data_IF_691452863497
#
_entry.id   IF_691452863497
#
_cell.length_a   1.000
_cell.length_b   1.000
_cell.length_c   1.000
_cell.angle_alpha   90.00
_cell.angle_beta   90.00
_cell.angle_gamma   90.00
#
_symmetry.space_group_name_H-M   'P 1'
#
loop_
_entity.id
_entity.type
_entity.pdbx_description
1 polymer ?
#
# COMPACT_ATOMS: atom_id res chain seq x y z
N UNK A 1 -2.48 28.11 4.19
CA UNK A 1 -3.53 27.32 4.64
C UNK A 1 -2.95 25.90 4.03
N UNK A 2 -2.35 24.53 4.54
CA UNK A 2 -2.03 23.49 3.80
C UNK A 2 -3.21 22.66 3.42
N UNK A 3 -4.00 22.09 2.54
CA UNK A 3 -4.68 21.22 2.19
C UNK A 3 -4.78 20.25 2.69
N UNK A 4 -5.38 19.18 3.33
CA UNK A 4 -5.47 17.86 3.68
C UNK A 4 -4.29 17.06 2.88
N UNK A 5 -4.76 17.34 1.38
CA UNK A 5 -3.60 16.41 0.62
C UNK A 5 -2.22 16.99 0.27
N UNK A 6 -1.82 18.45 0.99
CA UNK A 6 -0.66 18.53 0.82
C UNK A 6 -0.05 17.86 2.05
N UNK A 7 -1.04 17.79 3.20
CA UNK A 7 0.09 16.88 4.54
C UNK A 7 0.39 15.56 4.67
N UNK A 8 -1.09 14.72 3.46
CA UNK A 8 -0.52 13.46 2.97
C UNK A 8 0.81 13.41 2.07
N UNK A 9 0.68 13.60 0.98
CA UNK A 9 2.33 14.36 0.43
C UNK A 9 3.70 14.61 1.05
N UNK A 10 3.27 15.03 2.01
CA UNK A 10 4.63 15.69 2.89
C UNK A 10 4.68 14.55 3.92
N UNK A 11 4.29 13.75 4.26
CA UNK A 11 3.98 12.03 5.19
C UNK A 11 5.02 11.78 4.32
N UNK A 12 4.10 10.75 3.08
CA UNK A 12 4.58 9.96 2.37
C UNK A 12 6.16 10.71 1.03
N UNK A 13 6.17 11.59 1.29
CA UNK A 13 7.97 12.30 0.80
C UNK A 13 8.93 11.94 2.27
N UNK A 14 8.09 12.35 3.06
CA UNK A 14 9.42 12.32 4.37
C UNK A 14 9.50 10.56 4.68
N UNK A 15 8.32 9.45 4.73
CA UNK A 15 8.60 7.99 4.71
C UNK A 15 9.35 7.61 3.85
N UNK A 16 9.03 8.18 2.38
CA UNK A 16 10.42 7.64 1.09
C UNK A 16 11.62 8.11 1.71
N UNK A 17 11.69 9.17 1.85
CA UNK A 17 13.25 9.70 2.39
C UNK A 17 13.84 8.50 4.07
N UNK A 18 13.19 8.04 4.69
CA UNK A 18 13.55 7.20 5.80
C UNK A 18 13.83 6.34 5.54
N UNK A 19 14.77 6.21 6.24
CA UNK A 19 15.70 5.01 6.24
C UNK A 19 14.78 3.84 7.62
N UNK A 20 14.37 2.30 7.01
CA UNK A 20 14.18 1.58 8.03
C UNK A 20 14.69 0.86 9.08
N UNK A 21 15.10 1.52 10.48
CA UNK A 21 15.75 0.71 11.27
C UNK A 21 15.18 0.64 12.45
N UNK A 22 15.57 0.43 13.49
CA UNK A 22 14.75 0.03 14.73
C UNK A 22 14.51 1.26 15.41
N UNK A 23 14.99 1.92 15.10
CA UNK A 23 15.02 3.69 15.75
C UNK A 23 14.02 4.73 15.36
N UNK A 24 13.46 4.38 13.76
CA UNK A 24 12.64 4.85 12.69
C UNK A 24 11.22 3.80 12.69
N UNK A 25 11.31 2.55 13.21
CA UNK A 25 10.09 1.94 12.78
C UNK A 25 9.02 2.21 13.65
N UNK A 26 9.54 2.89 14.54
CA UNK A 26 8.32 3.51 15.88
C UNK A 26 7.46 4.63 15.06
N UNK A 27 8.60 5.95 14.77
CA UNK A 27 8.18 6.89 13.70
C UNK A 27 7.60 6.37 12.48
N UNK A 28 7.90 5.25 11.77
CA UNK A 28 7.10 5.29 10.58
C UNK A 28 5.62 4.68 10.71
N UNK A 29 5.88 4.21 12.08
CA UNK A 29 4.30 3.38 12.28
C UNK A 29 3.71 4.76 12.81
N UNK A 30 3.76 6.06 13.31
CA UNK A 30 2.81 7.10 13.54
C UNK A 30 2.84 7.90 12.47
N UNK A 31 3.55 7.13 11.10
CA UNK A 31 3.57 8.18 10.33
C UNK A 31 2.57 7.47 9.47
N UNK A 32 2.08 6.52 9.37
CA UNK A 32 0.96 5.26 8.83
C UNK A 32 -0.21 5.46 9.35
N UNK A 33 -0.27 5.95 10.77
CA UNK A 33 -1.51 6.07 11.36
C UNK A 33 -1.91 7.67 11.19
N UNK A 34 -1.20 8.03 10.84
CA UNK A 34 -1.48 9.98 10.96
C UNK A 34 -2.14 9.90 9.59
N UNK A 35 -1.75 9.04 8.47
CA UNK A 35 -1.58 8.72 7.12
C UNK A 35 -3.67 8.46 6.82
N UNK A 36 -3.00 7.37 7.39
CA UNK A 36 -4.59 6.72 8.13
C UNK A 36 -6.07 7.54 7.98
N UNK A 37 -5.90 8.35 9.09
CA UNK A 37 -6.41 9.12 9.06
C UNK A 37 -6.87 10.30 8.31
N UNK A 38 -5.72 10.92 8.14
CA UNK A 38 -6.07 11.84 6.53
C UNK A 38 -6.75 11.21 5.17
N UNK A 39 -6.83 9.86 5.48
CA UNK A 39 -7.56 10.03 3.86
C UNK A 39 -8.83 9.67 4.04
N UNK A 40 -9.01 8.61 5.75
CA UNK A 40 -10.54 8.39 6.46
C UNK A 40 -11.26 10.20 5.81
N UNK A 41 -10.34 10.91 6.35
CA UNK A 41 -11.09 12.49 6.32
C UNK A 41 -11.28 12.63 5.15
N UNK A 42 -10.52 12.32 4.00
CA UNK A 42 -10.84 12.56 2.27
C UNK A 42 -12.25 11.76 1.77
N UNK A 43 -12.23 10.74 3.26
CA UNK A 43 -13.55 9.55 2.41
C UNK A 43 -14.87 9.96 2.92
N UNK A 44 -14.71 10.03 4.20
CA UNK A 44 -15.92 9.93 4.77
C UNK A 44 -16.20 11.45 5.45
N UNK A 45 -17.19 12.91 4.80
CA UNK A 45 -17.62 13.38 5.04
C UNK A 45 -18.24 13.48 6.61
N UNK A 46 -18.04 13.55 7.60
CA UNK A 46 -18.54 13.84 8.78
C UNK A 46 -19.90 13.02 9.07
N UNK A 47 -19.77 11.80 9.01
CA UNK A 47 -21.25 11.02 8.55
C UNK A 47 -21.55 9.83 8.96
N UNK A 48 -20.01 8.74 9.68
CA UNK A 48 -20.18 7.32 9.90
C UNK A 48 -19.56 7.17 11.31
N UNK A 49 -20.49 6.67 12.46
CA UNK A 49 -20.09 7.55 13.87
C UNK A 49 -19.34 6.55 14.39
N UNK A 50 -18.50 6.92 15.54
CA UNK A 50 -17.82 6.28 16.01
C UNK A 50 -17.98 5.13 17.37
N UNK A 51 -17.37 3.77 17.45
CA UNK A 51 -17.94 2.71 18.72
C UNK A 51 -18.42 1.73 18.06
N UNK A 52 -18.14 0.45 18.29
CA UNK A 52 -18.96 -0.32 18.62
C UNK A 52 -17.94 -2.07 18.04
N UNK A 53 -17.95 -2.88 19.19
CA UNK A 53 -17.29 -4.03 18.49
C UNK A 53 -18.69 -5.19 18.35
N UNK A 54 -19.19 -5.46 17.01
CA UNK A 54 -19.69 -6.72 16.67
C UNK A 54 -20.36 -6.20 15.64
N UNK A 55 -20.72 -7.81 14.93
CA UNK A 55 -21.23 -7.75 13.76
C UNK A 55 -21.08 -6.68 11.93
N UNK A 56 -20.49 -7.77 11.96
CA UNK A 56 -20.30 -7.23 10.23
C UNK A 56 -19.42 -8.38 9.57
N UNK A 57 -20.16 -9.66 9.46
CA UNK A 57 -19.75 -10.49 8.89
C UNK A 57 -20.60 -10.37 7.21
N UNK A 58 -19.48 -9.99 6.55
CA UNK A 58 -19.49 -9.96 4.77
C UNK A 58 -18.29 -11.50 4.70
N UNK A 59 -19.17 -12.45 4.33
CA UNK A 59 -18.61 -13.87 4.50
C UNK A 59 -17.33 -13.52 3.04
N UNK A 60 -16.77 -14.61 3.52
CA UNK A 60 -15.30 -14.35 2.43
C UNK A 60 -16.13 -14.42 0.72
N UNK A 61 -16.15 -13.69 0.08
CA UNK A 61 -16.63 -13.23 -1.50
C UNK A 61 -15.40 -13.51 -2.38
N UNK A 62 -14.70 -14.73 -2.44
CA UNK A 62 -14.42 -15.49 -3.59
C UNK A 62 -13.08 -15.07 -4.53
N UNK A 63 -11.85 -14.86 -3.65
CA UNK A 63 -10.89 -14.91 -4.65
C UNK A 63 -10.48 -16.48 -4.83
N UNK A 64 -11.01 -17.16 -6.12
CA UNK A 64 -9.96 -18.03 -6.97
C UNK A 64 -9.93 -17.57 -8.70
N UNK A 65 -8.91 -17.31 -8.86
CA UNK A 65 -8.60 -17.50 -10.48
C UNK A 65 -8.93 -16.18 -11.14
N UNK A 66 -8.14 -15.48 -12.17
CA UNK A 66 -7.98 -15.10 -13.12
C UNK A 66 -6.14 -15.62 -13.40
N UNK A 67 -6.78 -16.81 -14.30
CA UNK A 67 -5.43 -17.33 -14.98
C UNK A 67 -3.91 -16.11 -15.94
N UNK A 68 -3.28 -16.40 -15.84
CA UNK A 68 -2.14 -15.87 -16.40
C UNK A 68 -1.10 -16.35 -16.58
N UNK A 69 -0.77 -17.93 -16.76
CA UNK A 69 0.41 -18.64 -17.17
C UNK A 69 1.26 -17.67 -17.87
N UNK A 70 2.87 -17.53 -17.84
CA UNK A 70 4.34 -17.15 -17.95
C UNK A 70 3.79 -16.85 -19.90
N UNK A 71 4.79 -16.31 -20.29
CA UNK A 71 6.09 -16.90 -20.95
C UNK A 71 7.33 -16.57 -20.67
N UNK A 72 7.69 -17.31 -19.62
CA UNK A 72 9.71 -17.51 -20.23
C UNK A 72 9.78 -16.96 -21.64
N UNK A 73 10.15 -15.92 -21.36
CA UNK A 73 10.96 -15.76 -22.72
C UNK A 73 12.79 -16.29 -22.81
N UNK A 74 12.49 -17.75 -23.11
CA UNK A 74 13.60 -18.52 -23.94
C UNK A 74 13.23 -18.88 -24.88
N UNK A 75 14.02 -18.03 -25.90
CA UNK A 75 14.65 -18.60 -27.70
C UNK A 75 15.39 -17.41 -27.90
N UNK A 76 16.53 -17.85 -28.81
CA UNK A 76 17.54 -18.80 -29.37
C UNK A 76 18.65 -18.40 -29.33
N UNK A 77 19.38 -19.72 -29.54
CA UNK A 77 20.71 -19.99 -30.57
C UNK A 77 21.18 -18.71 -30.74
N UNK A 78 22.78 -18.65 -30.44
CA UNK A 78 24.02 -19.03 -31.71
C UNK A 78 25.17 -19.75 -30.93
N UNK A 79 24.65 -21.12 -30.86
CA UNK A 79 26.34 -21.95 -31.06
C UNK A 79 26.46 -21.85 -32.26
N UNK A 80 27.75 -21.50 -32.53
CA UNK A 80 28.20 -21.84 -33.48
C UNK A 80 29.80 -22.12 -33.66
N UNK A 81 30.62 -22.87 -33.23
CA UNK A 81 31.27 -23.81 -33.68
C UNK A 81 33.16 -23.26 -33.74
N UNK A 82 33.92 -24.16 -33.19
CA UNK A 82 35.14 -24.68 -33.40
C UNK A 82 36.13 -23.80 -33.93
N UNK A 83 37.28 -22.68 -33.04
CA UNK A 83 38.28 -23.55 -33.29
C UNK A 83 38.94 -23.92 -31.90
#
# INVERSE_FOLDING_TARGET
>A
MSSTLAKIAEIEAKMARTQKNKATAHHLGLFKARLAKLRQELITPKGGGAGGPGEGFDSPGLLPNAEGEEPAKEAESSGLRTR
#
